data_IF_580847932763
#
_entry.id   IF_580847932763
#
_cell.length_a   1.000
_cell.length_b   1.000
_cell.length_c   1.000
_cell.angle_alpha   90.00
_cell.angle_beta   90.00
_cell.angle_gamma   90.00
#
_symmetry.space_group_name_H-M   'P 1'
#
loop_
_entity.id
_entity.type
_entity.pdbx_description
1 polymer ?
#
# COMPACT_ATOMS: atom_id res chain seq x y z
N UNK A 1 12.72 -1.67 10.28
CA UNK A 1 14.13 -1.47 9.92
C UNK A 1 14.69 -0.26 8.84
N UNK A 2 14.28 -0.18 7.60
CA UNK A 2 14.90 0.56 6.58
C UNK A 2 14.19 1.79 7.15
N UNK A 3 12.87 2.18 6.99
CA UNK A 3 12.21 3.34 7.25
C UNK A 3 12.27 4.00 8.37
N UNK A 4 12.82 3.54 9.82
CA UNK A 4 13.53 3.85 10.93
C UNK A 4 15.01 4.18 10.81
N UNK A 5 15.67 3.78 10.11
CA UNK A 5 17.08 4.43 9.70
C UNK A 5 17.23 5.61 8.99
N UNK A 6 16.08 5.15 7.76
CA UNK A 6 15.61 6.33 6.98
C UNK A 6 14.95 7.85 7.79
N UNK A 7 14.29 7.69 8.38
CA UNK A 7 13.87 8.76 9.31
C UNK A 7 14.66 9.26 10.30
N UNK A 8 15.57 8.76 10.96
CA UNK A 8 16.43 8.53 12.22
C UNK A 8 18.02 9.05 11.85
N UNK A 9 18.21 8.57 10.83
CA UNK A 9 19.58 8.75 10.32
C UNK A 9 19.91 10.03 9.25
N UNK A 10 20.22 10.91 9.64
CA UNK A 10 20.34 12.47 8.07
C UNK A 10 21.29 11.55 7.10
N UNK A 11 22.52 10.95 7.97
CA UNK A 11 23.33 10.61 6.31
C UNK A 11 22.38 9.12 5.55
N UNK A 12 22.18 8.39 6.53
CA UNK A 12 21.30 7.67 5.46
C UNK A 12 20.44 8.30 4.67
N UNK A 13 19.29 9.49 5.01
CA UNK A 13 18.48 9.96 4.36
C UNK A 13 19.28 10.99 3.28
N UNK A 14 20.09 11.50 3.40
CA UNK A 14 21.10 12.39 2.48
C UNK A 14 21.66 11.31 1.63
N UNK A 15 22.15 10.09 2.00
CA UNK A 15 22.67 8.71 0.67
C UNK A 15 21.62 8.70 -0.08
N UNK A 16 20.43 8.13 0.47
CA UNK A 16 19.31 7.53 -0.19
C UNK A 16 18.76 8.70 -1.27
N UNK A 17 19.08 9.91 -0.95
CA UNK A 17 18.80 11.11 -1.73
C UNK A 17 19.64 11.76 -3.19
N UNK A 18 21.20 11.26 -2.62
CA UNK A 18 21.57 11.65 -3.66
C UNK A 18 21.49 10.20 -4.22
N UNK A 19 21.45 8.94 -3.93
CA UNK A 19 21.06 7.92 -5.24
C UNK A 19 20.03 7.84 -6.37
N UNK A 20 18.72 8.75 -5.43
CA UNK A 20 17.65 8.75 -5.82
C UNK A 20 17.81 9.84 -7.60
N UNK A 21 18.73 10.44 -7.33
CA UNK A 21 19.58 11.51 -8.40
C UNK A 21 20.24 10.16 -9.52
N UNK A 22 20.63 9.08 -9.19
CA UNK A 22 21.05 8.22 -10.04
C UNK A 22 19.76 7.33 -10.62
N UNK A 23 19.83 7.69 -12.23
CA UNK A 23 18.96 6.66 -13.00
C UNK A 23 19.03 5.39 -12.58
N UNK A 24 19.82 4.66 -12.85
CA UNK A 24 19.85 3.45 -13.18
C UNK A 24 19.65 2.77 -11.46
N UNK A 25 20.43 2.94 -10.84
CA UNK A 25 20.54 2.14 -9.52
C UNK A 25 19.51 2.25 -8.86
N UNK A 26 18.76 3.25 -8.82
CA UNK A 26 17.75 4.03 -8.03
C UNK A 26 16.46 3.16 -8.75
N UNK A 27 16.35 2.96 -10.07
CA UNK A 27 15.45 2.65 -10.99
C UNK A 27 15.07 1.33 -10.36
N UNK A 28 16.24 0.46 -10.27
CA UNK A 28 15.91 -1.25 -9.78
C UNK A 28 15.30 -1.40 -8.63
N UNK A 29 15.82 0.01 -7.55
CA UNK A 29 15.54 -0.51 -6.35
C UNK A 29 13.62 0.30 -5.92
N UNK A 30 13.41 0.91 -6.74
CA UNK A 30 11.83 1.32 -7.10
C UNK A 30 10.86 0.66 -7.19
N UNK A 31 11.35 -0.37 -8.20
CA UNK A 31 11.08 -1.10 -8.70
C UNK A 31 10.96 -2.82 -7.86
N UNK A 32 11.74 -3.00 -7.24
CA UNK A 32 11.58 -3.67 -6.20
C UNK A 32 10.69 -3.50 -5.02
N UNK A 33 10.72 -2.22 -4.34
CA UNK A 33 10.11 -1.67 -3.77
C UNK A 33 8.27 -1.95 -3.95
N UNK A 34 8.34 -1.33 -4.97
CA UNK A 34 6.99 -1.36 -5.47
C UNK A 34 6.55 -2.74 -5.86
N UNK A 35 6.85 -3.40 -6.46
CA UNK A 35 7.02 -4.40 -5.98
C UNK A 35 6.53 -5.56 -5.04
N UNK A 36 7.56 -5.15 -3.32
CA UNK A 36 7.10 -5.13 -2.81
C UNK A 36 5.33 -5.08 -2.23
N UNK A 37 4.99 -3.87 -1.87
CA UNK A 37 4.12 -3.17 -2.00
C UNK A 37 2.78 -3.91 -2.23
N UNK A 38 3.16 -4.07 -3.37
CA UNK A 38 1.89 -4.37 -4.22
C UNK A 38 1.42 -6.08 -3.93
N UNK A 39 2.79 -6.72 -3.84
CA UNK A 39 2.74 -8.22 -3.36
C UNK A 39 2.16 -8.25 -1.93
N UNK A 40 2.25 -7.47 -1.24
CA UNK A 40 1.89 -7.78 0.18
C UNK A 40 0.96 -7.07 0.59
N UNK A 41 0.38 -6.04 -0.03
CA UNK A 41 -1.11 -5.54 0.16
C UNK A 41 -1.80 -6.08 -0.79
N UNK A 42 -1.78 -7.14 -1.26
CA UNK A 42 -2.62 -7.50 -2.26
C UNK A 42 -2.75 -8.83 -1.76
N UNK A 43 -1.89 -9.61 -1.22
CA UNK A 43 -2.19 -10.84 -0.19
C UNK A 43 -2.62 -10.64 1.36
N UNK A 44 -2.07 -9.54 2.26
CA UNK A 44 -3.10 -9.30 3.41
C UNK A 44 -4.25 -8.71 2.99
N UNK A 45 -4.78 -7.87 2.03
CA UNK A 45 -6.47 -7.91 1.64
C UNK A 45 -6.46 -9.63 1.42
N UNK A 46 -6.60 -10.50 0.56
CA UNK A 46 -7.01 -11.42 0.14
C UNK A 46 -7.36 -12.65 1.66
N UNK A 47 -5.76 -12.42 2.59
CA UNK A 47 -6.14 -13.03 3.69
C UNK A 47 -7.25 -12.47 5.03
N UNK A 48 -6.99 -11.15 4.76
CA UNK A 48 -8.59 -10.53 5.84
C UNK A 48 -9.71 -10.87 5.00
N UNK A 49 -9.80 -11.14 3.65
CA UNK A 49 -11.02 -11.30 3.33
C UNK A 49 -11.30 -13.30 3.66
N UNK A 50 -10.30 -14.04 3.30
CA UNK A 50 -10.32 -15.41 4.11
C UNK A 50 -10.85 -15.37 4.87
N UNK A 51 -9.88 -14.85 6.41
CA UNK A 51 -10.42 -14.66 7.74
C UNK A 51 -11.24 -13.86 7.94
N UNK A 52 -12.07 -12.98 7.19
CA UNK A 52 -13.46 -12.60 7.59
C UNK A 52 -14.60 -13.70 6.70
N UNK A 53 -14.74 -14.51 5.80
CA UNK A 53 -15.39 -15.41 5.57
C UNK A 53 -15.61 -16.54 6.63
N UNK A 54 -14.18 -16.96 7.13
CA UNK A 54 -14.04 -18.09 8.31
C UNK A 54 -14.89 -17.22 9.30
N UNK A 55 -14.59 -16.22 9.69
CA UNK A 55 -15.07 -15.76 11.29
C UNK A 55 -16.62 -15.32 10.84
N UNK A 56 -17.44 -14.88 9.97
CA UNK A 56 -18.88 -14.64 9.92
C UNK A 56 -19.44 -16.13 9.16
N UNK A 57 -18.80 -17.27 9.15
CA UNK A 57 -19.58 -18.08 8.37
C UNK A 57 -20.39 -18.26 7.15
N UNK A 58 -19.21 -17.56 6.19
CA UNK A 58 -19.82 -17.06 4.21
C UNK A 58 -19.47 -18.69 3.65
N UNK A 59 -18.47 -18.90 4.58
CA UNK A 59 -17.85 -20.41 4.08
C UNK A 59 -19.30 -21.66 3.69
N UNK A 60 -19.17 -22.32 2.77
CA UNK A 60 -20.19 -24.08 2.64
C UNK A 60 -20.04 -24.51 3.20
N UNK A 61 -18.31 -25.01 3.92
CA UNK A 61 -18.01 -25.27 4.76
C UNK A 61 -17.43 -24.67 6.04
N UNK A 62 -17.59 -25.21 7.11
CA UNK A 62 -16.99 -24.74 8.57
C UNK A 62 -15.31 -24.92 8.83
N UNK A 63 -15.07 -23.52 8.63
CA UNK A 63 -13.37 -23.05 8.71
C UNK A 63 -12.44 -24.54 9.61
N UNK A 64 -11.58 -25.15 9.17
CA UNK A 64 -10.55 -25.58 10.03
C UNK A 64 -9.86 -24.74 11.12
N UNK A 65 -9.76 -24.94 12.41
CA UNK A 65 -9.01 -24.32 13.21
C UNK A 65 -7.65 -23.99 13.00
N UNK A 66 -6.99 -25.18 12.47
CA UNK A 66 -5.78 -25.07 11.61
C UNK A 66 -5.16 -24.35 10.44
N UNK A 67 -6.17 -24.04 9.69
CA UNK A 67 -6.53 -23.45 8.39
C UNK A 67 -6.45 -21.56 8.82
N UNK A 68 -7.31 -21.62 10.13
CA UNK A 68 -7.64 -20.02 10.30
C UNK A 68 -6.23 -19.75 11.23
N UNK A 69 -6.09 -20.44 11.81
CA UNK A 69 -4.65 -19.90 12.63
C UNK A 69 -3.56 -19.90 11.50
N UNK A 70 -3.11 -20.66 10.40
CA UNK A 70 -2.42 -20.62 9.53
C UNK A 70 -2.55 -19.56 8.66
N UNK A 71 -4.06 -19.36 8.47
CA UNK A 71 -4.31 -17.87 7.76
C UNK A 71 -4.16 -16.61 8.58
N UNK A 72 -4.31 -16.70 9.74
CA UNK A 72 -4.22 -14.83 11.14
C UNK A 72 -2.22 -15.42 11.23
N UNK A 73 -1.74 -16.60 11.23
CA UNK A 73 -0.30 -15.69 11.19
C UNK A 73 0.46 -15.19 9.58
N UNK A 74 0.08 -15.65 8.31
CA UNK A 74 0.24 -14.88 7.37
C UNK A 74 -0.24 -13.83 7.06
N UNK A 75 -1.22 -13.09 7.50
CA UNK A 75 -1.91 -12.27 7.70
C UNK A 75 -1.39 -11.15 8.55
N UNK A 76 -1.01 -11.39 9.26
CA UNK A 76 0.04 -11.23 10.50
C UNK A 76 1.69 -10.54 9.70
N UNK A 77 2.12 -11.39 9.60
CA UNK A 77 3.64 -11.39 8.48
C UNK A 77 3.28 -10.50 7.38
N UNK A 78 2.43 -10.62 6.53
CA UNK A 78 2.29 -9.52 5.82
C UNK A 78 1.92 -8.44 5.98
N UNK A 79 1.10 -7.93 6.34
CA UNK A 79 0.28 -6.51 7.31
C UNK A 79 1.66 -5.62 8.14
N UNK A 80 2.54 -6.78 8.81
CA UNK A 80 3.50 -5.87 9.45
C UNK A 80 4.40 -5.56 8.27
N UNK A 81 4.94 -6.13 7.47
CA UNK A 81 5.91 -5.93 6.57
C UNK A 81 5.36 -4.88 5.37
N UNK A 82 3.51 -4.86 4.75
CA UNK A 82 3.13 -3.62 4.17
C UNK A 82 3.14 -2.43 4.90
N UNK A 83 2.75 -2.48 6.03
CA UNK A 83 3.00 -1.19 6.77
C UNK A 83 4.07 -0.52 6.82
N UNK A 84 5.49 -1.36 6.34
CA UNK A 84 6.78 -1.06 6.89
C UNK A 84 7.14 -0.21 5.44
N UNK A 85 6.73 -1.03 4.18
CA UNK A 85 7.05 -0.41 3.08
C UNK A 85 6.28 0.48 2.74
N UNK A 86 4.62 0.59 3.15
CA UNK A 86 4.14 1.77 2.78
C UNK A 86 4.68 2.98 3.32
N UNK A 87 5.31 3.08 4.71
CA UNK A 87 5.97 3.55 5.47
C UNK A 87 6.87 4.98 4.94
N UNK A 88 7.77 3.60 4.29
CA UNK A 88 9.03 3.81 3.63
C UNK A 88 8.83 4.51 2.17
N UNK A 89 7.71 3.76 1.54
CA UNK A 89 7.18 4.78 0.45
C UNK A 89 6.55 6.01 0.20
N UNK A 90 5.92 5.87 1.31
CA UNK A 90 5.57 7.22 1.84
C UNK A 90 6.36 8.26 2.17
N UNK A 91 7.76 8.40 2.63
CA UNK A 91 8.57 8.85 3.27
C UNK A 91 9.24 9.55 1.90
N UNK A 92 9.81 8.44 1.25
CA UNK A 92 10.36 8.58 -0.10
C UNK A 92 10.05 9.51 -0.92
N UNK A 93 8.43 9.10 -1.12
CA UNK A 93 7.80 10.04 -2.42
C UNK A 93 7.48 11.38 -1.57
N UNK A 94 7.46 11.79 -0.05
CA UNK A 94 7.89 13.25 0.42
C UNK A 94 9.31 13.59 -0.18
N UNK A 95 10.15 12.93 0.04
CA UNK A 95 11.42 13.62 0.18
C UNK A 95 12.07 13.78 -1.12
N UNK A 96 11.28 12.71 -2.33
CA UNK A 96 12.34 12.65 -3.62
C UNK A 96 10.86 12.23 -4.23
N UNK A 97 9.85 13.11 -4.91
CA UNK A 97 9.38 12.42 -5.60
C UNK A 97 9.41 12.16 -6.99
N UNK A 98 10.50 13.36 -7.59
CA UNK A 98 10.90 13.00 -8.86
C UNK A 98 10.62 11.82 -9.75
N UNK A 99 12.17 10.85 -9.34
CA UNK A 99 12.06 9.51 -9.93
C UNK A 99 10.94 8.82 -9.45
N UNK A 100 9.75 8.88 -8.86
CA UNK A 100 8.36 7.81 -9.14
C UNK A 100 7.52 8.83 -10.08
N UNK A 101 7.94 9.87 -10.61
CA UNK A 101 7.33 9.84 -11.81
C UNK A 101 7.14 9.45 -13.23
N UNK A 102 8.90 8.47 -13.35
CA UNK A 102 9.65 8.28 -13.93
C UNK A 102 8.43 7.20 -14.90
N UNK A 103 8.14 7.43 -16.95
CA UNK A 103 7.49 6.31 -16.99
C UNK A 103 8.06 4.93 -16.66
N UNK A 104 8.78 4.55 -16.40
CA UNK A 104 8.94 3.29 -16.11
C UNK A 104 8.39 3.06 -14.78
N UNK A 105 7.58 3.77 -13.90
CA UNK A 105 7.07 3.29 -12.30
C UNK A 105 6.11 4.14 -12.38
N UNK A 106 5.97 4.93 -13.18
CA UNK A 106 4.44 6.11 -12.37
C UNK A 106 3.27 5.29 -12.63
N UNK A 107 2.83 4.43 -13.62
CA UNK A 107 1.79 3.71 -13.80
C UNK A 107 1.92 2.91 -12.69
N UNK A 108 2.54 1.87 -12.41
CA UNK A 108 2.53 1.43 -11.63
C UNK A 108 1.86 1.36 -10.15
N UNK A 109 2.64 2.88 -9.94
CA UNK A 109 2.70 3.77 -8.53
C UNK A 109 1.06 4.08 -8.18
N UNK A 110 0.53 4.42 -9.66
CA UNK A 110 -0.61 5.29 -9.67
C UNK A 110 -1.94 4.03 -9.81
N UNK A 111 -1.85 3.06 -10.74
CA UNK A 111 -2.56 1.25 -10.59
C UNK A 111 -2.54 0.95 -8.67
N UNK A 112 -1.58 0.44 -7.88
CA UNK A 112 -1.32 0.48 -6.84
C UNK A 112 -1.83 0.77 -5.85
N UNK A 113 -1.92 2.16 -5.74
CA UNK A 113 -2.25 3.45 -4.97
C UNK A 113 -4.53 3.16 -4.98
N UNK A 114 -4.55 3.16 -6.94
CA UNK A 114 -6.42 3.45 -6.77
C UNK A 114 -6.66 2.01 -6.50
N UNK A 115 -5.80 1.04 -6.78
CA UNK A 115 -6.67 -0.20 -6.49
C UNK A 115 -7.02 -0.87 -4.88
N UNK A 116 -5.64 -0.46 -4.01
CA UNK A 116 -5.96 -0.44 -2.62
C UNK A 116 -6.54 0.59 -2.28
N UNK A 117 -6.78 2.17 -2.27
CA UNK A 117 -7.69 2.22 -2.07
C UNK A 117 -9.42 2.33 -2.03
N UNK A 118 -9.99 1.70 -3.42
CA UNK A 118 -10.83 1.03 -3.76
C UNK A 118 -11.49 0.10 -2.71
N UNK A 119 -10.16 -0.91 -2.38
CA UNK A 119 -10.59 -1.81 -1.52
C UNK A 119 -10.98 -1.38 -0.04
N UNK A 120 -10.27 -0.65 0.63
CA UNK A 120 -10.46 0.41 1.72
C UNK A 120 -11.64 1.31 1.95
N UNK A 121 -12.21 1.67 0.52
CA UNK A 121 -13.39 2.87 0.68
C UNK A 121 -14.52 2.35 0.02
N UNK A 122 -16.01 2.28 0.99
CA UNK A 122 -16.86 1.78 -0.05
C UNK A 122 -17.25 0.90 0.76
N UNK A 123 -18.21 0.45 -0.33
CA UNK A 123 -18.56 -1.47 0.10
C UNK A 123 -17.98 -2.70 -0.02
N UNK A 124 -16.89 -2.05 -0.73
CA UNK A 124 -15.16 -3.41 -0.82
C UNK A 124 -15.19 -3.65 1.11
N UNK A 125 -14.90 -2.32 1.77
CA UNK A 125 -14.34 -2.19 3.15
C UNK A 125 -14.61 -3.25 4.08
N UNK A 126 -16.14 -3.66 3.60
CA UNK A 126 -16.97 -4.51 4.32
C UNK A 126 -16.21 -5.85 4.56
N UNK A 127 -15.86 -6.23 3.61
CA UNK A 127 -15.28 -7.64 3.97
C UNK A 127 -13.94 -7.80 3.84
N UNK A 128 -13.48 -6.85 4.72
CA UNK A 128 -12.34 -6.93 5.19
C UNK A 128 -12.07 -6.36 6.91
N UNK A 129 -13.48 -6.68 7.33
CA UNK A 129 -13.79 -6.56 8.35
C UNK A 129 -13.03 -7.87 8.79
N UNK A 130 -12.74 -7.51 10.48
CA UNK A 130 -12.17 -9.42 11.03
C UNK A 130 -11.92 -8.81 12.43
N UNK A 131 -12.58 -9.95 13.22
CA UNK A 131 -12.24 -9.89 14.74
C UNK A 131 -11.35 -9.32 15.15
N UNK A 132 -11.14 -8.77 16.31
CA UNK A 132 -9.96 -7.19 16.46
C UNK A 132 -8.72 -7.25 15.59
N UNK A 133 -8.55 -6.40 15.02
CA UNK A 133 -7.89 -6.25 13.72
C UNK A 133 -6.32 -6.00 13.84
N UNK A 134 -6.40 -5.31 14.74
CA UNK A 134 -5.22 -4.97 15.49
C UNK A 134 -4.14 -6.31 15.76
N UNK A 135 -4.64 -7.35 15.81
CA UNK A 135 -3.70 -8.47 16.39
C UNK A 135 -3.05 -9.12 14.99
N UNK A 136 -3.62 -8.13 14.15
CA UNK A 136 -2.87 -8.86 12.39
C UNK A 136 -2.27 -7.30 12.18
N UNK A 137 -2.29 -6.33 12.96
CA UNK A 137 -1.68 -4.75 12.64
C UNK A 137 -2.28 -4.00 11.28
N UNK A 138 -3.61 -4.39 11.19
CA UNK A 138 -4.79 -4.03 10.22
C UNK A 138 -5.35 -2.84 10.82
N UNK A 139 -4.68 -1.41 10.57
CA UNK A 139 -5.49 -0.41 10.70
C UNK A 139 -6.10 0.36 9.10
N UNK A 140 -6.93 0.13 8.89
CA UNK A 140 -7.57 0.57 7.35
C UNK A 140 -7.76 2.16 7.53
N UNK A 141 -7.67 2.98 8.47
CA UNK A 141 -7.62 4.59 8.52
C UNK A 141 -5.82 4.61 8.18
N UNK A 142 -4.71 4.14 9.46
CA UNK A 142 -3.32 4.39 8.61
C UNK A 142 -2.89 4.49 7.35
N UNK A 143 -3.60 2.72 7.06
CA UNK A 143 -3.55 2.22 5.50
C UNK A 143 -4.13 3.45 4.50
N UNK A 144 -5.16 3.82 4.80
CA UNK A 144 -5.94 5.16 3.93
C UNK A 144 -4.99 6.11 3.80
N UNK A 145 -4.25 6.81 5.13
CA UNK A 145 -3.39 7.59 5.33
C UNK A 145 -2.44 8.09 4.89
N UNK A 146 -1.63 6.46 4.98
CA UNK A 146 -0.57 6.37 3.74
C UNK A 146 -0.70 6.82 2.42
N UNK A 147 -1.63 5.83 1.59
CA UNK A 147 -2.11 6.20 0.36
C UNK A 147 -2.33 7.69 -0.32
N UNK A 148 -3.44 8.17 0.66
CA UNK A 148 -3.61 9.31 0.10
C UNK A 148 -2.63 10.67 0.67
N UNK A 149 -1.21 10.06 1.21
CA UNK A 149 0.11 11.13 1.83
C UNK A 149 0.46 10.66 0.59
N UNK A 150 0.96 9.45 -0.33
CA UNK A 150 1.75 9.61 -1.55
C UNK A 150 0.64 10.34 -2.41
N UNK A 151 -0.13 9.98 -3.12
CA UNK A 151 -0.83 10.62 -3.64
C UNK A 151 -0.81 12.65 -3.53
N UNK A 152 -0.72 12.74 -2.51
CA UNK A 152 -0.56 14.66 -2.30
C UNK A 152 0.99 14.65 -2.34
N UNK A 153 2.30 13.85 -2.15
CA UNK A 153 3.04 13.76 -2.00
C UNK A 153 3.64 13.79 -4.09
N UNK A 154 2.56 13.08 -4.35
CA UNK A 154 2.74 12.58 -5.84
C UNK A 154 1.92 14.34 -6.44
N UNK A 155 1.44 15.13 -6.14
CA UNK A 155 0.24 15.76 -6.52
C UNK A 155 0.71 17.01 -8.08
N UNK A 156 1.95 17.17 -7.44
CA UNK A 156 2.90 18.45 -8.53
C UNK A 156 3.13 17.92 -9.57
N UNK A 157 3.47 16.67 -9.75
CA UNK A 157 4.08 15.72 -10.92
C UNK A 157 2.79 15.34 -12.04
N UNK A 158 3.45 15.91 -13.23
CA UNK A 158 2.33 15.77 -14.18
C UNK A 158 2.03 14.68 -14.74
N UNK A 159 3.23 13.88 -14.69
CA UNK A 159 3.49 12.25 -15.32
C UNK A 159 1.94 11.80 -14.37
N UNK A 160 1.91 11.64 -12.72
CA UNK A 160 1.48 10.97 -12.36
C UNK A 160 -0.08 11.31 -11.92
N UNK A 161 -0.70 12.50 -12.42
CA UNK A 161 -1.80 12.99 -12.36
C UNK A 161 -2.11 12.20 -13.56
N UNK A 162 -1.73 12.06 -14.83
CA UNK A 162 -1.87 11.49 -15.87
C UNK A 162 -1.70 10.42 -15.71
N UNK A 163 -1.30 9.52 -15.16
CA UNK A 163 -1.10 7.70 -14.74
C UNK A 163 -2.58 7.50 -14.01
N UNK A 164 -2.82 8.62 -13.01
CA UNK A 164 -3.65 8.44 -12.25
C UNK A 164 -5.23 8.80 -12.95
N UNK A 165 -5.43 9.54 -13.86
CA UNK A 165 -6.43 9.99 -14.76
C UNK A 165 -6.95 8.91 -15.74
N UNK A 166 -5.83 8.51 -16.40
CA UNK A 166 -5.37 7.45 -17.31
C UNK A 166 -6.02 6.07 -16.62
N UNK A 167 -6.22 5.54 -15.69
CA UNK A 167 -6.54 4.53 -14.63
C UNK A 167 -8.40 3.96 -15.68
N UNK A 168 -8.23 3.75 -16.50
CA UNK A 168 -9.79 3.55 -16.39
C UNK A 168 -10.35 2.13 -15.26
N UNK A 169 -9.51 1.25 -15.11
CA UNK A 169 -10.45 0.50 -14.14
C UNK A 169 -10.32 0.82 -12.85
N UNK A 170 -9.60 1.49 -12.00
CA UNK A 170 -9.54 1.61 -10.89
C UNK A 170 -9.79 3.11 -9.84
N UNK A 171 -9.89 4.36 -10.99
CA UNK A 171 -10.10 5.98 -11.10
C UNK A 171 -11.39 5.93 -10.62
N UNK A 172 -11.83 6.34 -9.56
CA UNK A 172 -13.55 6.40 -9.13
C UNK A 172 -12.86 7.93 -8.55
N UNK A 173 -13.76 9.15 -9.29
CA UNK A 173 -13.67 10.44 -8.62
C UNK A 173 -14.48 10.37 -7.47
N UNK A 174 -15.38 9.69 -7.54
CA UNK A 174 -16.34 9.38 -6.29
C UNK A 174 -15.96 8.99 -4.79
N UNK A 175 -15.35 8.20 -5.25
CA UNK A 175 -14.46 7.46 -3.98
C UNK A 175 -13.48 8.72 -3.52
N UNK A 176 -12.75 9.54 -4.75
CA UNK A 176 -11.44 10.24 -3.98
C UNK A 176 -12.11 11.77 -3.31
N UNK A 177 -13.79 12.32 -3.82
CA UNK A 177 -14.53 13.00 -3.03
C UNK A 177 -14.62 12.24 -1.50
N UNK A 178 -15.32 11.28 -1.69
CA UNK A 178 -15.49 10.62 -0.18
C UNK A 178 -14.58 10.41 0.97
N UNK A 179 -13.25 10.46 0.74
CA UNK A 179 -11.98 10.61 1.63
C UNK A 179 -11.83 12.11 2.17
N UNK A 180 -12.29 13.19 1.34
CA UNK A 180 -11.90 14.31 1.67
C UNK A 180 -13.04 14.69 2.36
N UNK A 181 -14.03 14.33 2.80
CA UNK A 181 -15.35 14.66 3.10
C UNK A 181 -15.21 13.83 4.92
#
# INVERSE_FOLDING_TARGET
>A
IFNELYESMLEYKHAVQVEAGRPESFLRFQNLLLNDCTFLLDESIGKLQELHNMQYGLNDVPANLQEQQQTERQLTSYMQLANADMKFLTSLTHDSPAPFARPEIVGRLAAMLLVNQSQLVGDRCRNLRVNQPERYHFDPRLLLSMLCRIFVNMSEQRSFCDAVRSDRRSFNPQLLESIVR
#
